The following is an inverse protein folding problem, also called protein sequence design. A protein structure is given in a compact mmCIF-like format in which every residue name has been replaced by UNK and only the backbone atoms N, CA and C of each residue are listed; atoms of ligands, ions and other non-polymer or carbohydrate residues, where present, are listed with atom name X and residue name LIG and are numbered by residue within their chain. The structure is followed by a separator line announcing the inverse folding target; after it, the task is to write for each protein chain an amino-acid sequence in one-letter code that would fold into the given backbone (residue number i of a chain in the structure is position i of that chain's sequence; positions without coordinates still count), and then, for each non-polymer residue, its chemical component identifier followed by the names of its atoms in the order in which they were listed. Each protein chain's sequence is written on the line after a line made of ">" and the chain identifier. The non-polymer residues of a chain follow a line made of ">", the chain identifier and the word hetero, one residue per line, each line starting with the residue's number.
data_IF_111100843093
#
_entry.id   IF_111100843093
#
_cell.length_a   1.000
_cell.length_b   1.000
_cell.length_c   1.000
_cell.angle_alpha   90.00
_cell.angle_beta   90.00
_cell.angle_gamma   90.00
#
_symmetry.space_group_name_H-M   'P 1'
#
loop_
_entity.id
_entity.type
_entity.pdbx_description
1 polymer ?
#
# COMPACT_ATOMS: atom_id res chain seq x y z
N UNK A 1 -1.94 -19.36 -5.10
CA UNK A 1 -1.78 -18.06 -5.13
C UNK A 1 -2.31 -17.51 -4.07
N UNK A 2 -1.38 -16.65 -4.01
CA UNK A 2 -1.62 -15.58 -2.29
C UNK A 2 -3.05 -15.48 -2.33
N UNK A 3 -3.31 -15.31 -0.99
CA UNK A 3 -4.76 -14.93 -0.28
C UNK A 3 -4.89 -13.53 -0.36
N UNK A 4 -5.28 -12.50 -0.87
CA UNK A 4 -5.51 -11.36 -0.76
C UNK A 4 -5.84 -10.76 0.78
N UNK A 5 -7.00 -11.61 1.06
CA UNK A 5 -7.80 -11.07 2.35
C UNK A 5 -6.36 -11.27 3.96
N UNK A 6 -5.16 -12.58 3.76
CA UNK A 6 -3.93 -12.63 4.12
C UNK A 6 -3.38 -11.44 3.95
N UNK A 7 -2.97 -11.06 2.88
CA UNK A 7 -2.05 -10.24 2.51
C UNK A 7 -2.26 -8.40 2.95
N UNK A 8 -4.09 -8.38 3.16
CA UNK A 8 -4.66 -6.59 3.47
C UNK A 8 -4.10 -6.81 5.48
N UNK A 9 -4.32 -8.01 5.81
CA UNK A 9 -3.87 -8.35 7.21
C UNK A 9 -2.98 -8.13 7.69
N UNK A 10 -2.14 -8.69 6.58
CA UNK A 10 -0.20 -8.19 7.20
C UNK A 10 0.18 -6.98 7.27
N UNK A 11 -0.29 -6.35 5.96
CA UNK A 11 0.30 -4.56 6.02
C UNK A 11 -0.61 -4.34 7.19
N UNK A 12 -1.68 -4.39 7.24
CA UNK A 12 -2.36 -3.55 8.36
C UNK A 12 -1.41 -3.89 9.86
N UNK A 13 -1.01 -5.20 10.24
CA UNK A 13 -0.52 -5.38 11.24
C UNK A 13 0.93 -4.81 11.07
N UNK A 14 1.53 -4.50 10.14
CA UNK A 14 2.70 -4.23 10.18
C UNK A 14 2.75 -2.91 9.85
N UNK A 15 1.35 -1.79 9.94
CA UNK A 15 1.76 -0.73 10.36
C UNK A 15 1.39 -0.74 11.65
N UNK A 16 0.30 -1.17 12.51
CA UNK A 16 0.26 -1.19 14.06
C UNK A 16 1.67 -1.34 14.48
N UNK A 17 2.64 -2.06 14.03
CA UNK A 17 3.96 -2.77 14.70
C UNK A 17 4.67 -1.48 14.79
N UNK A 18 4.36 -0.65 13.56
CA UNK A 18 6.26 0.57 13.00
C UNK A 18 4.71 1.65 14.00
N UNK A 19 3.59 1.65 14.64
CA UNK A 19 3.62 2.96 14.91
C UNK A 19 2.78 4.12 13.68
N UNK A 20 2.50 3.26 12.91
CA UNK A 20 1.65 4.37 11.72
C UNK A 20 0.29 4.46 11.52
N UNK A 21 -0.24 5.09 10.57
CA UNK A 21 -1.69 5.89 10.68
C UNK A 21 -1.97 4.58 10.60
N UNK A 22 -3.52 4.54 11.15
CA UNK A 22 -4.53 3.55 10.69
C UNK A 22 -5.90 3.89 10.88
N UNK A 23 -5.94 5.00 11.05
CA UNK A 23 -7.09 5.78 11.74
C UNK A 23 -7.76 6.60 10.64
N UNK A 24 -6.71 7.57 10.05
CA UNK A 24 -6.88 8.80 9.12
C UNK A 24 -7.08 8.13 7.65
N UNK A 25 -8.27 7.85 7.32
CA UNK A 25 -8.26 7.26 5.87
C UNK A 25 -7.67 7.96 5.12
N UNK A 26 -8.12 10.02 4.97
CA UNK A 26 -8.01 10.45 4.25
C UNK A 26 -6.13 10.55 3.83
N UNK A 27 -5.46 10.90 5.04
CA UNK A 27 -4.24 10.35 4.94
C UNK A 27 -3.67 9.21 4.07
N UNK A 28 -4.25 8.28 4.77
CA UNK A 28 -3.79 7.06 3.86
C UNK A 28 -3.72 7.10 2.21
N UNK A 29 -4.79 8.01 1.63
CA UNK A 29 -5.10 8.23 0.29
C UNK A 29 -4.03 8.93 -0.12
N UNK A 30 -3.74 10.34 0.79
CA UNK A 30 -2.95 11.07 -0.02
C UNK A 30 -1.21 10.47 0.13
N UNK A 31 -0.89 9.41 1.24
CA UNK A 31 0.23 8.49 1.16
C UNK A 31 0.41 6.93 -0.01
N UNK A 32 -0.74 7.05 -0.44
CA UNK A 32 -1.17 5.99 -1.45
C UNK A 32 -1.02 6.85 -2.57
N UNK A 33 -1.34 8.12 -2.73
CA UNK A 33 -1.02 8.97 -4.21
C UNK A 33 0.25 9.34 -4.03
N UNK A 34 1.18 9.73 -3.10
CA UNK A 34 2.72 10.12 -2.87
C UNK A 34 3.07 8.98 -3.75
N UNK A 35 3.31 7.43 -3.10
CA UNK A 35 3.80 6.47 -3.26
C UNK A 35 3.31 5.89 -5.24
N UNK A 36 2.43 6.48 -5.60
CA UNK A 36 2.22 6.05 -7.33
C UNK A 36 3.00 6.91 -7.69
N UNK A 37 3.10 8.39 -7.44
CA UNK A 37 3.81 9.32 -7.79
C UNK A 37 5.67 9.12 -7.65
N UNK A 38 5.81 8.63 -6.98
CA UNK A 38 7.11 7.98 -6.73
C UNK A 38 7.45 7.46 -7.86
N UNK A 39 6.99 5.78 -8.25
CA UNK A 39 6.76 4.51 -8.86
C UNK A 39 6.86 5.33 -10.02
N UNK A 40 6.00 6.74 -11.00
CA UNK A 40 6.16 6.95 -11.61
C UNK A 40 7.36 7.82 -12.16
N UNK A 41 8.25 8.30 -10.85
CA UNK A 41 9.23 8.94 -11.35
C UNK A 41 10.44 7.91 -11.88
N UNK A 42 10.66 7.23 -10.63
CA UNK A 42 11.41 5.83 -11.19
C UNK A 42 11.46 5.40 -12.24
N UNK A 43 10.08 5.09 -12.80
CA UNK A 43 9.96 4.81 -14.08
C UNK A 43 10.00 5.56 -15.05
N UNK A 44 9.90 7.00 -14.70
CA UNK A 44 10.36 7.94 -16.28
C UNK A 44 11.81 8.62 -16.19
N UNK A 45 12.41 8.14 -14.72
CA UNK A 45 13.97 8.41 -14.80
C UNK A 45 14.62 6.86 -15.29
N UNK A 46 14.04 6.13 -15.40
CA UNK A 46 14.53 4.83 -15.47
C UNK A 46 15.67 4.22 -14.41
N UNK A 47 15.06 4.47 -13.20
CA UNK A 47 15.51 4.36 -12.03
C UNK A 47 15.73 2.68 -11.47
N UNK A 48 17.14 2.18 -11.11
CA UNK A 48 16.71 0.86 -10.56
C UNK A 48 15.74 0.46 -9.63
N UNK A 49 15.19 1.29 -8.51
CA UNK A 49 14.76 0.71 -7.57
C UNK A 49 12.40 1.04 -7.94
N UNK A 50 12.38 1.02 -9.38
CA UNK A 50 11.62 1.13 -9.79
C UNK A 50 10.37 0.09 -8.76
N UNK A 51 10.87 -1.26 -8.95
CA UNK A 51 10.42 -2.78 -8.46
C UNK A 51 10.07 -2.57 -6.80
N UNK A 52 11.17 -1.89 -6.08
CA UNK A 52 10.37 -1.31 -4.28
C UNK A 52 9.60 -0.55 -4.75
N UNK A 53 9.63 0.72 -5.47
CA UNK A 53 8.60 1.71 -5.38
C UNK A 53 7.00 1.30 -6.03
N UNK A 54 7.25 -0.13 -6.93
CA UNK A 54 5.96 -0.69 -6.93
C UNK A 54 5.27 -1.21 -5.76
N UNK A 55 5.89 -1.68 -5.27
CA UNK A 55 5.70 -2.70 -4.26
C UNK A 55 5.60 -2.10 -3.01
N UNK A 56 5.69 -0.87 -2.90
CA UNK A 56 5.31 0.12 -2.26
C UNK A 56 3.78 0.37 -1.83
N UNK A 57 3.84 0.76 -3.52
CA UNK A 57 2.07 1.15 -3.57
C UNK A 57 1.25 0.06 -3.28
N UNK A 58 1.56 -1.27 -3.56
CA UNK A 58 1.04 -2.25 -3.13
C UNK A 58 0.28 -2.82 -1.53
N UNK A 59 1.95 -2.27 -1.22
CA UNK A 59 1.79 -2.44 0.20
C UNK A 59 0.47 -1.26 0.81
N UNK A 60 0.79 -0.25 0.61
CA UNK A 60 -0.20 1.29 0.68
C UNK A 60 -1.48 0.67 0.83
N UNK A 61 -1.94 0.44 -0.54
CA UNK A 61 -3.53 -0.05 -1.00
C UNK A 61 -3.73 -0.95 -0.32
N UNK A 62 -3.27 -2.54 0.29
CA UNK A 62 -3.44 -3.68 0.75
C UNK A 62 -3.89 -2.90 2.08
N UNK A 63 -3.35 -2.12 2.69
CA UNK A 63 -3.25 -1.51 4.45
C UNK A 63 -4.08 -0.88 4.53
N UNK A 64 -4.32 0.10 3.12
CA UNK A 64 -5.66 0.85 3.20
C UNK A 64 -7.28 0.13 3.15
N UNK A 65 -7.31 -0.98 1.96
CA UNK A 65 -8.33 -1.57 2.28
C UNK A 65 -9.00 -2.72 3.15
N UNK A 66 -7.43 -2.90 3.97
CA UNK A 66 -7.89 -3.58 5.47
C UNK A 66 -8.48 -2.83 5.85
N UNK A 67 -7.83 -1.20 6.25
CA UNK A 67 -8.72 0.02 7.10
C UNK A 67 -10.08 -0.02 6.79
N UNK A 68 -10.70 0.09 5.39
CA UNK A 68 -11.97 0.20 5.20
C UNK A 68 -12.79 -1.14 4.99
N UNK A 69 -11.55 -2.14 5.52
CA UNK A 69 -12.47 -3.61 5.49
C UNK A 69 -13.47 -3.77 4.03
N UNK A 70 -12.50 -3.57 2.93
CA UNK A 70 -12.60 -4.38 1.99
C UNK A 70 -12.34 -5.33 1.82
N UNK A 71 -12.70 -6.36 1.01
CA UNK A 71 -11.66 -7.68 0.23
C UNK A 71 -11.53 -7.38 -1.03
N UNK A 72 -10.45 -7.05 -1.45
CA UNK A 72 -9.63 -7.32 -2.57
C UNK A 72 -9.98 -8.39 -3.63
N UNK A 73 -9.47 -9.44 -2.90
CA UNK A 73 -9.84 -10.95 -3.27
C UNK A 73 -11.53 -11.00 -3.82
N UNK A 74 -12.53 -10.40 -3.65
CA UNK A 74 -13.96 -10.65 -3.54
C UNK A 74 -14.00 -9.50 -4.90
N UNK A 75 -13.84 -8.26 -4.98
CA UNK A 75 -13.59 -7.24 -5.68
C UNK A 75 -13.01 -7.71 -7.61
#
# INVERSE_FOLDING_TARGET
>A
MEDWKELQRQAYQNKVDHGFNVTDVSMEFCLLYGEVGEAYQAWSRQKPDLGEELADVAIYLLGLAEILDVDLGQE
#
